data_IF_394424505660
#
_entry.id   IF_394424505660
#
_cell.length_a   1.000
_cell.length_b   1.000
_cell.length_c   1.000
_cell.angle_alpha   90.00
_cell.angle_beta   90.00
_cell.angle_gamma   90.00
#
_symmetry.space_group_name_H-M   'P 1'
#
loop_
_entity.id
_entity.type
_entity.pdbx_description
1 polymer ?
#
# COMPACT_ATOMS: atom_id res chain seq x y z
N UNK A 1 -5.93 -0.56 8.04
CA UNK A 1 -5.62 -1.66 9.05
C UNK A 1 -5.03 -1.25 10.59
N UNK A 2 -5.42 -1.54 10.94
CA UNK A 2 -4.91 -1.51 12.32
C UNK A 2 -4.02 -2.42 13.02
N UNK A 3 -2.80 -2.48 13.06
CA UNK A 3 -1.92 -3.30 13.48
C UNK A 3 -1.62 -3.36 14.56
N UNK A 4 -1.35 -4.67 15.45
CA UNK A 4 -1.39 -4.43 17.24
C UNK A 4 0.01 -4.56 17.10
N UNK A 5 -0.04 -3.41 18.75
CA UNK A 5 1.62 -3.34 19.16
C UNK A 5 2.71 -3.84 18.93
N UNK A 6 4.14 -3.14 18.76
CA UNK A 6 4.84 -4.42 18.55
C UNK A 6 5.53 -5.26 20.43
N UNK A 7 4.84 -4.62 21.17
CA UNK A 7 4.77 -5.69 22.55
C UNK A 7 3.40 -6.24 23.25
N UNK A 8 2.56 -5.56 22.52
CA UNK A 8 1.07 -6.57 22.88
C UNK A 8 1.20 -7.93 22.79
N UNK A 9 0.66 -8.48 23.78
CA UNK A 9 0.92 -10.14 24.14
C UNK A 9 -0.17 -10.72 22.96
N UNK A 10 -1.28 -10.13 22.84
CA UNK A 10 -1.85 -10.50 21.91
C UNK A 10 -1.83 -9.70 20.84
N UNK A 11 -1.60 -10.59 19.47
CA UNK A 11 -1.06 -9.40 18.27
C UNK A 11 -2.24 -9.75 17.37
N UNK A 12 -3.62 -8.61 17.73
CA UNK A 12 -4.64 -8.99 17.09
C UNK A 12 -4.98 -7.75 16.02
N UNK A 13 -5.04 -8.30 14.69
CA UNK A 13 -5.01 -7.03 13.83
C UNK A 13 -6.72 -6.60 13.72
N UNK A 14 -7.03 -5.62 13.08
CA UNK A 14 -8.01 -4.69 13.19
C UNK A 14 -8.51 -4.20 11.72
N UNK A 15 -9.25 -4.83 10.76
CA UNK A 15 -9.71 -3.90 9.51
C UNK A 15 -10.62 -3.26 9.88
N UNK A 16 -10.74 -2.16 10.08
CA UNK A 16 -11.99 -0.99 10.39
C UNK A 16 -12.19 -0.58 8.61
N UNK A 17 -13.83 -0.52 8.60
CA UNK A 17 -14.37 -0.28 7.42
C UNK A 17 -15.37 0.90 8.21
N UNK A 18 -15.53 2.04 7.43
CA UNK A 18 -16.12 2.90 7.99
C UNK A 18 -17.20 3.00 6.74
N UNK A 19 -18.23 3.24 8.02
CA UNK A 19 -19.35 2.91 7.01
C UNK A 19 -19.94 4.66 6.69
N UNK A 20 -20.99 4.44 5.66
CA UNK A 20 -21.63 5.71 5.11
C UNK A 20 -22.12 6.30 6.16
N UNK A 21 -22.30 7.79 7.10
CA UNK A 21 -23.03 8.04 7.95
C UNK A 21 -24.46 8.39 6.94
N UNK A 22 -25.43 7.55 8.03
CA UNK A 22 -26.86 7.81 7.33
C UNK A 22 -27.03 9.34 7.77
N UNK A 23 -26.76 10.11 8.37
CA UNK A 23 -27.23 11.47 9.06
C UNK A 23 -26.75 12.89 7.47
N UNK A 24 -25.54 12.27 6.73
CA UNK A 24 -25.14 13.04 5.69
C UNK A 24 -25.71 12.78 4.04
N UNK A 25 -25.76 14.10 4.37
CA UNK A 25 -26.47 14.66 2.92
C UNK A 25 -26.23 13.63 1.47
N UNK A 26 -27.35 13.78 0.94
CA UNK A 26 -27.10 12.62 -0.19
C UNK A 26 -26.32 12.83 -1.49
N UNK A 27 -25.99 13.80 -1.79
CA UNK A 27 -24.68 13.86 -2.75
C UNK A 27 -23.29 14.01 -2.11
N UNK A 28 -23.39 14.15 -0.58
CA UNK A 28 -22.20 13.45 0.57
C UNK A 28 -22.18 12.27 -0.17
N UNK A 29 -23.23 11.22 0.74
CA UNK A 29 -23.27 9.31 0.81
C UNK A 29 -23.22 9.00 -1.14
N UNK A 30 -23.01 9.84 -2.22
CA UNK A 30 -23.28 9.51 -3.30
C UNK A 30 -21.90 9.56 -3.47
N UNK A 31 -21.01 10.39 -3.25
CA UNK A 31 -19.42 10.80 -3.45
C UNK A 31 -19.03 9.67 -2.75
N UNK A 32 -19.00 9.11 -1.71
CA UNK A 32 -18.42 8.52 -0.97
C UNK A 32 -18.50 6.76 -1.47
N UNK A 33 -19.86 6.73 -1.70
CA UNK A 33 -20.03 5.62 -2.37
C UNK A 33 -19.39 5.49 -3.92
N UNK A 34 -19.11 6.20 -4.61
CA UNK A 34 -18.62 6.33 -5.59
C UNK A 34 -17.00 6.25 -5.62
N UNK A 35 -16.91 6.80 -4.89
CA UNK A 35 -14.88 6.34 -4.34
C UNK A 35 -14.98 5.34 -3.84
N UNK A 36 -15.42 4.67 -3.32
CA UNK A 36 -15.55 2.85 -2.66
C UNK A 36 -16.36 2.12 -3.02
N UNK A 37 -16.60 2.37 -3.97
CA UNK A 37 -17.41 1.20 -5.14
C UNK A 37 -17.23 -0.64 -5.02
N UNK A 38 -17.92 -1.34 -5.63
CA UNK A 38 -18.00 -2.38 -5.45
C UNK A 38 -16.73 -3.52 -6.34
N UNK A 39 -16.07 -2.26 -7.49
CA UNK A 39 -15.10 -2.39 -8.28
C UNK A 39 -13.74 -2.58 -6.86
N UNK A 40 -13.72 -1.71 -6.31
CA UNK A 40 -12.94 -1.16 -5.13
C UNK A 40 -12.46 -2.17 -4.04
N UNK A 41 -13.26 -3.03 -3.68
CA UNK A 41 -13.84 -3.88 -2.47
C UNK A 41 -12.76 -4.45 -2.28
N UNK A 42 -12.55 -5.48 -3.85
CA UNK A 42 -11.77 -6.47 -3.26
C UNK A 42 -10.48 -6.10 -3.28
N UNK A 43 -10.00 -5.00 -4.03
CA UNK A 43 -8.68 -4.51 -4.38
C UNK A 43 -7.98 -4.21 -2.80
N UNK A 44 -9.11 -3.29 -2.06
CA UNK A 44 -8.62 -2.84 -1.09
C UNK A 44 -8.54 -3.99 0.27
N UNK A 45 -9.64 -5.39 -0.04
CA UNK A 45 -9.36 -6.53 1.02
C UNK A 45 -8.31 -6.82 0.84
N UNK A 46 -7.59 -6.96 -0.29
CA UNK A 46 -6.55 -7.47 -0.31
C UNK A 46 -5.44 -6.94 0.09
N UNK A 47 -4.83 -5.57 0.21
CA UNK A 47 -3.92 -4.47 0.17
C UNK A 47 -4.67 -4.32 1.64
N UNK A 48 -5.42 -4.26 2.53
CA UNK A 48 -5.60 -4.39 4.18
C UNK A 48 -5.28 -5.66 5.03
N UNK A 49 -5.66 -6.48 4.14
CA UNK A 49 -5.86 -8.03 5.01
C UNK A 49 -4.79 -8.58 4.71
N UNK A 50 -5.64 -9.67 3.77
CA UNK A 50 -4.50 -11.12 3.45
C UNK A 50 -4.45 -10.92 1.53
N UNK A 51 -3.40 -10.68 0.88
CA UNK A 51 -2.43 -11.22 1.98
C UNK A 51 -1.39 -9.95 1.59
N UNK A 52 -2.02 -8.79 2.19
CA UNK A 52 -1.51 -7.51 1.91
C UNK A 52 -1.65 -7.04 3.50
N UNK A 53 -1.58 -6.10 4.11
CA UNK A 53 -1.29 -5.44 5.43
C UNK A 53 -1.40 -6.40 6.63
N UNK A 54 -2.23 -7.16 6.70
CA UNK A 54 -2.29 -7.69 7.96
C UNK A 54 -1.68 -9.03 7.97
N UNK A 55 -1.72 -10.19 6.94
CA UNK A 55 -0.62 -10.78 7.17
C UNK A 55 1.06 -10.34 7.00
N UNK A 56 1.27 -9.55 6.19
CA UNK A 56 2.43 -9.20 6.43
C UNK A 56 3.19 -8.48 7.70
N UNK A 57 2.33 -7.63 8.49
CA UNK A 57 2.88 -7.24 10.19
C UNK A 57 2.37 -8.29 10.92
N UNK A 58 1.38 -9.11 10.65
CA UNK A 58 1.37 -10.59 11.67
C UNK A 58 3.04 -10.87 11.98
N UNK A 59 3.23 -11.40 10.19
CA UNK A 59 4.64 -12.50 9.68
C UNK A 59 5.73 -11.68 10.18
N UNK A 60 6.02 -10.36 10.34
CA UNK A 60 6.74 -9.39 10.90
C UNK A 60 6.91 -9.57 12.76
N UNK A 61 5.82 -9.44 13.07
CA UNK A 61 6.15 -9.39 14.81
C UNK A 61 6.42 -10.52 15.13
N UNK A 62 5.56 -12.16 14.53
CA UNK A 62 6.05 -13.46 15.12
C UNK A 62 7.41 -13.84 14.47
N UNK A 63 8.16 -12.64 13.69
CA UNK A 63 9.64 -13.39 13.04
C UNK A 63 10.39 -12.34 13.93
N UNK A 64 10.16 -11.49 14.40
CA UNK A 64 10.70 -10.34 14.83
C UNK A 64 11.88 -10.40 16.06
N UNK A 65 13.01 -11.18 16.06
CA UNK A 65 13.20 -11.98 17.58
C UNK A 65 13.83 -10.28 18.49
N UNK A 66 14.35 -9.40 17.89
CA UNK A 66 14.70 -8.09 19.11
C UNK A 66 13.61 -7.11 18.56
N UNK A 67 14.09 -6.45 19.80
CA UNK A 67 13.33 -5.48 20.00
C UNK A 67 13.23 -3.95 19.04
N UNK A 68 14.48 -3.67 18.52
CA UNK A 68 14.95 -3.20 17.29
C UNK A 68 13.67 -3.58 16.48
N UNK A 69 13.66 -4.94 16.07
CA UNK A 69 13.37 -5.41 14.71
C UNK A 69 11.68 -5.24 14.92
N UNK A 70 11.06 -5.63 16.14
CA UNK A 70 9.85 -5.57 16.28
C UNK A 70 9.14 -4.10 16.12
N UNK A 71 10.07 -3.11 16.98
CA UNK A 71 9.83 -1.79 16.47
C UNK A 71 10.06 -0.92 14.90
N UNK A 72 10.99 -1.51 14.93
CA UNK A 72 11.13 -0.96 13.34
C UNK A 72 10.39 -2.03 11.99
N UNK A 73 9.97 -2.58 12.66
CA UNK A 73 9.04 -3.22 11.45
C UNK A 73 8.25 -2.43 10.64
N UNK A 74 7.35 -1.37 12.21
CA UNK A 74 6.35 -0.78 11.77
C UNK A 74 6.65 0.74 11.12
N UNK A 75 7.74 0.99 10.61
CA UNK A 75 8.40 2.17 10.22
C UNK A 75 9.20 2.43 8.92
N UNK A 76 9.32 1.13 8.31
CA UNK A 76 9.73 1.39 7.01
C UNK A 76 8.26 1.02 5.97
N UNK A 77 7.55 2.53 5.75
CA UNK A 77 6.31 2.94 5.20
C UNK A 77 6.90 2.54 3.22
N UNK A 78 7.77 2.39 3.14
CA UNK A 78 8.60 1.65 1.33
C UNK A 78 8.29 0.07 1.88
N UNK A 79 8.68 -0.73 2.28
CA UNK A 79 8.01 -2.13 2.52
C UNK A 79 6.55 -2.31 2.62
N UNK A 80 6.52 -1.58 3.49
CA UNK A 80 4.87 -2.08 4.08
C UNK A 80 3.59 -1.51 3.01
N UNK A 81 4.04 -0.21 2.43
CA UNK A 81 2.95 -0.23 1.47
C UNK A 81 2.85 -0.54 -0.40
N UNK A 82 4.96 -1.13 -0.17
CA UNK A 82 5.45 -1.81 -1.13
C UNK A 82 4.24 -2.98 -1.34
N UNK A 83 4.94 -3.57 -0.46
CA UNK A 83 4.14 -5.13 -0.32
C UNK A 83 2.96 -5.32 -0.27
N UNK A 84 2.16 -4.50 0.34
CA UNK A 84 0.39 -4.08 -0.19
C UNK A 84 0.19 -4.09 -1.36
N UNK A 85 0.80 -3.48 -2.06
CA UNK A 85 0.49 -2.57 -3.29
C UNK A 85 0.78 -3.41 -4.09
N UNK A 86 2.26 -4.43 -4.05
CA UNK A 86 2.75 -5.64 -4.63
C UNK A 86 1.63 -6.95 -4.55
N UNK A 87 1.14 -7.07 -3.84
CA UNK A 87 -0.31 -8.30 -3.74
C UNK A 87 -1.65 -7.85 -4.39
N UNK A 88 -2.21 -6.82 -4.67
CA UNK A 88 -2.93 -6.45 -5.37
C UNK A 88 -3.10 -6.87 -7.00
N UNK A 89 -1.49 -6.19 -7.52
CA UNK A 89 -1.19 -7.11 -8.68
C UNK A 89 -1.51 -8.91 -8.82
N UNK A 90 -0.36 -9.56 -7.57
CA UNK A 90 -0.53 -10.69 -7.23
C UNK A 90 -1.60 -11.70 -7.46
N UNK A 91 -2.64 -10.86 -7.12
CA UNK A 91 -4.14 -11.56 -6.90
C UNK A 91 -4.94 -11.02 -7.80
N UNK A 92 -4.70 -10.18 -8.86
CA UNK A 92 -5.59 -10.66 -10.49
C UNK A 92 -4.35 -11.33 -10.95
N UNK A 93 -2.86 -11.59 -10.77
CA UNK A 93 -2.53 -12.48 -11.30
C UNK A 93 -3.10 -14.46 -11.08
N UNK A 94 -3.15 -14.51 -10.11
CA UNK A 94 -3.31 -15.50 -9.50
C UNK A 94 -5.20 -15.57 -9.66
N UNK A 95 -6.37 -14.55 -9.98
CA UNK A 95 -7.57 -14.98 -10.87
C UNK A 95 -8.55 -14.25 -9.32
N UNK A 96 -8.16 -14.05 -8.13
CA UNK A 96 -8.53 -13.21 -7.23
C UNK A 96 -9.94 -12.07 -7.71
N UNK A 97 -8.86 -11.19 -8.37
CA UNK A 97 -9.38 -9.30 -9.36
C UNK A 97 -9.20 -10.03 -10.73
N UNK A 98 -10.71 -10.72 -10.72
CA UNK A 98 -10.68 -11.33 -12.15
C UNK A 98 -12.04 -10.55 -13.11
N UNK A 99 -12.46 -9.60 -12.81
CA UNK A 99 -13.43 -8.98 -13.04
C UNK A 99 -13.18 -7.73 -13.67
N UNK A 100 -13.68 -7.61 -15.58
CA UNK A 100 -12.50 -5.77 -15.89
C UNK A 100 -13.11 -5.10 -15.03
N UNK A 101 -14.23 -4.50 -14.61
CA UNK A 101 -14.24 -3.88 -13.52
C UNK A 101 -13.48 -3.38 -12.32
N UNK A 102 -13.56 -4.62 -12.23
CA UNK A 102 -12.50 -4.99 -10.50
C UNK A 102 -10.69 -4.49 -11.06
N UNK A 103 -10.51 -5.10 -12.40
CA UNK A 103 -8.96 -4.70 -13.04
C UNK A 103 -9.05 -3.24 -13.25
N UNK A 104 -9.71 -2.65 -13.88
CA UNK A 104 -10.42 -0.99 -14.20
C UNK A 104 -9.86 -0.04 -12.68
N UNK A 105 -10.65 -0.83 -11.80
CA UNK A 105 -10.26 -0.13 -10.37
C UNK A 105 -9.05 0.18 -10.04
N UNK A 106 -8.61 -1.71 -10.02
CA UNK A 106 -6.84 -1.45 -9.45
C UNK A 106 -6.06 -0.66 -10.32
N UNK A 107 -5.94 -0.44 -11.69
CA UNK A 107 -5.76 0.49 -12.40
C UNK A 107 -5.53 2.04 -11.95
N UNK A 108 -6.72 2.36 -11.38
CA UNK A 108 -7.42 3.28 -10.98
C UNK A 108 -6.63 3.84 -10.11
N UNK A 109 -6.36 2.56 -9.12
CA UNK A 109 -5.94 3.15 -7.95
C UNK A 109 -4.66 2.70 -7.72
N UNK A 110 -3.89 1.87 -9.15
CA UNK A 110 -2.64 2.55 -9.55
C UNK A 110 -2.07 3.72 -9.94
N UNK A 111 -2.75 4.21 -11.00
CA UNK A 111 -2.58 5.92 -11.63
C UNK A 111 -2.48 6.80 -10.52
N UNK A 112 -3.85 6.64 -9.24
CA UNK A 112 -3.29 7.20 -8.39
C UNK A 112 -2.13 7.17 -7.66
N UNK A 113 -1.97 5.86 -7.09
CA UNK A 113 -0.53 5.96 -6.67
C UNK A 113 0.63 6.31 -7.42
N UNK A 114 0.83 6.77 -8.46
CA UNK A 114 1.82 7.08 -9.51
C UNK A 114 1.40 8.73 -9.38
N UNK A 115 0.55 8.89 -9.42
CA UNK A 115 0.03 10.79 -9.55
C UNK A 115 0.84 10.81 -7.68
N UNK A 116 0.90 10.48 -6.79
CA UNK A 116 0.94 10.79 -5.55
C UNK A 116 3.01 10.70 -5.94
N UNK A 117 3.44 10.13 -6.70
CA UNK A 117 5.06 10.59 -6.55
C UNK A 117 5.24 11.89 -6.98
N UNK A 118 4.47 12.31 -7.97
CA UNK A 118 4.87 13.62 -8.99
C UNK A 118 4.43 14.49 -7.61
N UNK A 119 3.18 14.71 -7.10
CA UNK A 119 2.30 15.20 -6.05
C UNK A 119 3.54 15.43 -4.92
N UNK A 120 3.68 14.43 -4.28
CA UNK A 120 4.68 14.90 -2.91
C UNK A 120 5.95 15.71 -3.77
N UNK A 121 6.46 15.00 -4.41
CA UNK A 121 7.94 15.97 -4.83
C UNK A 121 7.68 17.51 -5.05
N UNK A 122 6.44 17.66 -6.63
CA UNK A 122 6.21 18.95 -6.47
C UNK A 122 5.58 20.01 -5.37
N UNK A 123 4.58 19.45 -4.29
CA UNK A 123 4.16 20.29 -3.07
C UNK A 123 5.49 20.34 -2.55
N UNK A 124 6.37 19.61 -1.96
CA UNK A 124 7.65 19.79 -1.31
C UNK A 124 8.75 20.47 -1.61
N UNK A 125 8.93 20.64 -3.01
CA UNK A 125 9.69 21.43 -3.97
C UNK A 125 9.45 22.93 -4.58
N UNK A 126 8.26 22.99 -4.19
CA UNK A 126 7.35 24.43 -4.14
C UNK A 126 7.07 24.45 -5.78
N UNK A 127 6.91 23.77 -6.34
CA UNK A 127 6.51 23.51 -8.23
C UNK A 127 5.03 23.04 -8.28
N UNK A 128 3.98 23.01 -7.40
CA UNK A 128 2.77 23.21 -7.04
C UNK A 128 2.32 23.71 -5.68
N UNK A 129 1.53 24.86 -5.81
CA UNK A 129 0.23 24.53 -4.56
C UNK A 129 -0.56 23.65 -4.22
N UNK A 130 -1.13 23.86 -3.15
CA UNK A 130 -2.18 22.84 -2.45
C UNK A 130 -3.59 22.89 -3.26
N UNK A 131 -3.98 23.90 -3.94
CA UNK A 131 -5.44 23.76 -4.99
C UNK A 131 -4.46 23.33 -6.14
N UNK A 132 -3.15 23.95 -7.07
CA UNK A 132 -2.38 22.58 -8.29
C UNK A 132 -2.65 21.28 -8.02
N UNK A 133 -2.22 20.87 -6.80
CA UNK A 133 -2.09 19.35 -6.20
C UNK A 133 -3.71 19.19 -6.36
N UNK A 134 -4.52 19.74 -5.94
CA UNK A 134 -5.74 19.14 -6.13
C UNK A 134 -6.57 18.73 -7.34
N UNK A 135 -6.35 20.00 -7.93
CA UNK A 135 -6.82 20.15 -9.32
C UNK A 135 -6.08 18.76 -10.33
N UNK A 136 -4.77 18.67 -9.89
CA UNK A 136 -3.89 17.64 -10.41
C UNK A 136 -4.69 16.28 -9.84
N UNK A 137 -5.20 15.79 -9.24
CA UNK A 137 -5.33 14.40 -8.99
C UNK A 137 -6.66 14.40 -9.04
N UNK A 138 -7.54 15.59 -9.59
CA UNK A 138 -8.91 15.20 -10.34
C UNK A 138 -8.89 14.82 -11.87
N UNK A 139 -8.00 15.58 -12.30
CA UNK A 139 -7.61 15.58 -13.81
C UNK A 139 -6.79 14.51 -13.70
N UNK A 140 -6.12 13.71 -13.55
CA UNK A 140 -4.93 13.28 -13.73
C UNK A 140 -5.21 11.70 -12.89
N UNK A 141 -5.54 11.05 -11.81
CA UNK A 141 -6.08 10.48 -11.17
C UNK A 141 -7.65 10.44 -10.87
N UNK A 142 -8.55 11.09 -11.65
CA UNK A 142 -10.50 10.97 -11.42
C UNK A 142 -10.63 10.98 -10.03
N UNK A 143 -9.92 12.03 -8.45
CA UNK A 143 -10.40 11.71 -7.87
C UNK A 143 -11.80 13.26 -7.94
N UNK A 144 -13.37 12.33 -6.80
CA UNK A 144 -13.72 13.33 -6.33
C UNK A 144 -12.96 14.60 -5.62
N UNK A 145 -13.51 16.09 -5.80
CA UNK A 145 -12.88 16.61 -5.44
C UNK A 145 -12.57 16.73 -3.69
N UNK A 146 -14.09 16.59 -3.01
CA UNK A 146 -13.96 15.84 -1.67
C UNK A 146 -12.14 15.35 -1.48
N UNK A 147 -12.36 13.99 -1.81
CA UNK A 147 -11.02 12.85 -1.44
C UNK A 147 -9.94 13.91 -2.09
N UNK A 148 -9.65 14.69 -3.11
CA UNK A 148 -8.42 15.29 -3.75
C UNK A 148 -7.94 15.64 -2.51
N UNK A 149 -8.94 17.04 -2.11
CA UNK A 149 -8.19 17.91 -1.04
C UNK A 149 -8.11 17.17 0.06
N UNK A 150 -8.86 16.25 0.67
CA UNK A 150 -8.18 15.47 1.77
C UNK A 150 -6.82 14.95 1.89
N UNK A 151 -6.53 14.31 0.69
CA UNK A 151 -5.20 13.27 0.51
C UNK A 151 -4.08 14.75 0.28
N UNK A 152 -4.33 15.56 -0.58
CA UNK A 152 -3.25 16.41 -0.79
C UNK A 152 -3.07 17.20 0.77
N UNK A 153 -3.90 17.72 1.26
CA UNK A 153 -3.28 18.35 2.96
C UNK A 153 -2.92 17.15 3.27
N UNK A 154 -3.38 16.01 3.74
CA UNK A 154 -2.23 15.16 3.96
C UNK A 154 -1.03 14.81 3.90
N UNK A 155 -0.60 14.82 2.58
CA UNK A 155 0.51 15.26 1.54
C UNK A 155 1.41 16.02 2.21
N UNK A 156 1.07 17.33 2.25
CA UNK A 156 1.85 18.58 2.71
C UNK A 156 2.28 17.77 4.16
N UNK A 157 1.57 16.97 5.02
CA UNK A 157 1.89 17.20 6.32
C UNK A 157 2.77 15.89 6.49
N UNK A 158 2.60 14.83 5.43
CA UNK A 158 3.84 14.25 5.98
C UNK A 158 4.61 13.91 4.44
N UNK A 159 5.40 14.48 4.44
CA UNK A 159 6.82 14.35 3.31
C UNK A 159 7.39 12.92 3.07
N UNK A 160 7.22 12.52 1.99
CA UNK A 160 7.79 11.29 1.36
C UNK A 160 7.14 10.00 1.48
N UNK A 161 6.16 9.73 2.24
CA UNK A 161 4.84 8.99 2.31
C UNK A 161 3.98 8.70 1.50
N UNK A 162 3.49 9.72 0.44
CA UNK A 162 2.54 9.29 -0.25
C UNK A 162 3.25 8.78 -1.32
N UNK A 163 4.75 8.62 -1.85
CA UNK A 163 5.23 8.21 -3.05
C UNK A 163 5.37 6.89 -2.57
N UNK A 164 5.95 6.29 -0.93
CA UNK A 164 6.09 5.53 -0.93
C UNK A 164 5.93 3.74 -1.05
N UNK A 165 4.37 4.38 -1.67
CA UNK A 165 3.36 2.97 -2.19
C UNK A 165 3.88 2.49 -3.50
N UNK A 166 3.81 3.41 -4.50
CA UNK A 166 4.62 2.67 -6.28
C UNK A 166 6.01 2.65 -5.89
N UNK A 167 6.86 3.82 -5.12
CA UNK A 167 8.23 3.34 -4.95
C UNK A 167 8.32 2.00 -4.70
N UNK A 168 8.04 2.20 -3.25
CA UNK A 168 7.82 0.31 -2.68
C UNK A 168 7.84 -0.86 -3.60
N UNK A 169 6.47 -0.64 -3.86
CA UNK A 169 6.42 -1.70 -4.87
C UNK A 169 7.25 -2.14 -6.31
N UNK A 170 7.88 -1.16 -6.87
CA UNK A 170 8.74 -1.10 -7.45
C UNK A 170 10.02 -1.74 -7.22
N UNK A 171 10.78 -1.26 -6.06
CA UNK A 171 11.81 -2.24 -5.60
C UNK A 171 11.74 -2.95 -4.98
N UNK A 172 10.69 -3.72 -4.27
CA UNK A 172 9.98 -4.63 -4.07
C UNK A 172 10.12 -5.70 -5.07
N UNK A 173 9.46 -5.80 -6.18
CA UNK A 173 9.58 -6.20 -7.50
C UNK A 173 10.60 -6.71 -7.90
N UNK A 174 11.82 -5.66 -7.81
CA UNK A 174 13.32 -5.77 -8.05
C UNK A 174 13.86 -6.66 -7.89
N UNK A 175 13.75 -6.43 -6.31
CA UNK A 175 14.21 -8.03 -5.47
C UNK A 175 13.97 -8.90 -5.45
N UNK A 176 12.37 -8.97 -5.61
CA UNK A 176 11.85 -10.50 -5.92
C UNK A 176 12.52 -11.15 -7.56
N UNK A 177 12.45 -10.26 -8.25
CA UNK A 177 13.13 -10.63 -9.62
C UNK A 177 14.50 -11.39 -9.44
N UNK A 178 15.45 -10.70 -8.94
CA UNK A 178 16.71 -11.02 -8.63
C UNK A 178 16.97 -12.15 -7.62
N UNK A 179 15.74 -12.24 -6.77
CA UNK A 179 15.84 -13.28 -5.92
C UNK A 179 15.44 -14.80 -6.50
N UNK A 180 14.28 -14.68 -7.53
CA UNK A 180 13.74 -15.42 -8.38
C UNK A 180 14.89 -15.88 -9.55
N UNK A 181 15.75 -15.24 -10.10
CA UNK A 181 16.68 -15.54 -11.06
C UNK A 181 18.10 -16.38 -10.24
N UNK A 182 18.19 -15.96 -9.60
CA UNK A 182 19.31 -17.13 -8.14
C UNK A 182 18.73 -17.97 -7.50
N UNK A 183 17.41 -17.86 -7.73
CA UNK A 183 16.60 -19.59 -7.38
C UNK A 183 15.54 -19.74 -8.40
N UNK A 184 15.78 -20.55 -9.49
CA UNK A 184 15.19 -20.39 -10.36
C UNK A 184 14.08 -21.72 -10.12
N UNK A 185 14.19 -22.26 -9.00
CA UNK A 185 13.13 -23.42 -8.89
C UNK A 185 11.88 -23.07 -7.47
N UNK A 186 12.55 -22.08 -7.15
CA UNK A 186 11.26 -21.61 -6.21
C UNK A 186 10.23 -21.81 -6.13
N UNK A 187 9.33 -21.81 -5.41
CA UNK A 187 8.24 -21.84 -4.95
C UNK A 187 7.64 -20.41 -4.89
N UNK A 188 6.34 -19.82 -5.31
CA UNK A 188 5.83 -18.59 -4.73
C UNK A 188 5.74 -18.80 -3.43
N UNK A 189 5.25 -19.35 -2.50
CA UNK A 189 5.01 -19.47 -0.74
C UNK A 189 6.60 -19.70 -0.74
N UNK A 190 7.73 -20.09 -1.21
CA UNK A 190 8.82 -20.17 -0.85
C UNK A 190 9.79 -18.49 -0.47
N UNK A 191 9.39 -18.16 -1.90
CA UNK A 191 9.95 -16.72 -2.10
C UNK A 191 9.23 -15.80 -1.28
N UNK A 192 7.53 -15.74 -0.55
CA UNK A 192 6.99 -14.80 0.07
C UNK A 192 7.31 -15.23 1.80
N UNK A 193 7.83 -16.90 2.15
CA UNK A 193 8.20 -16.39 3.07
C UNK A 193 9.55 -16.19 3.63
N UNK A 194 10.59 -16.25 2.43
CA UNK A 194 11.92 -15.56 2.42
C UNK A 194 11.89 -14.36 2.62
N UNK A 195 10.63 -13.36 1.97
CA UNK A 195 10.88 -11.93 1.91
C UNK A 195 10.37 -11.63 3.27
N UNK A 196 9.01 -12.24 3.74
CA UNK A 196 7.97 -11.99 4.63
C UNK A 196 9.01 -12.17 6.44
N UNK A 197 9.62 -13.26 6.53
CA UNK A 197 10.61 -13.64 7.89
C UNK A 197 11.75 -12.40 8.07
N UNK A 198 11.96 -11.62 6.89
CA UNK A 198 12.80 -10.43 7.08
C UNK A 198 11.92 -9.28 6.93
N UNK A 199 10.80 -9.42 7.95
CA UNK A 199 9.70 -8.62 8.73
C UNK A 199 10.03 -7.29 7.31
N UNK A 200 9.76 -6.18 7.78
CA UNK A 200 9.79 -5.22 6.73
C UNK A 200 11.02 -4.29 7.08
N UNK A 201 12.14 -4.94 6.28
CA UNK A 201 13.27 -4.03 5.85
C UNK A 201 12.85 -2.91 4.84
N UNK A 202 13.53 -2.11 4.91
CA UNK A 202 13.40 -1.37 3.72
C UNK A 202 14.25 -1.87 2.29
N UNK A 203 13.41 -1.92 1.32
CA UNK A 203 14.13 -2.79 0.07
C UNK A 203 15.60 -2.69 -0.01
N UNK A 204 16.08 -2.02 -0.10
CA UNK A 204 18.11 -1.78 -0.01
C UNK A 204 18.17 -2.60 0.83
N UNK A 205 17.66 -2.92 2.35
CA UNK A 205 18.57 -3.72 3.50
C UNK A 205 18.09 -5.31 3.31
N UNK A 206 16.40 -5.66 2.56
CA UNK A 206 15.85 -6.88 2.11
C UNK A 206 16.72 -7.12 1.12
N UNK A 207 17.01 -6.89 0.12
CA UNK A 207 18.18 -7.11 -0.88
C UNK A 207 19.47 -7.48 -0.27
N UNK A 208 20.19 -6.96 0.40
CA UNK A 208 21.34 -7.58 1.03
C UNK A 208 21.03 -8.34 2.05
N UNK A 209 20.07 -8.70 2.68
CA UNK A 209 19.57 -9.78 3.04
C UNK A 209 19.37 -11.06 2.57
N UNK A 210 18.61 -11.01 1.43
CA UNK A 210 18.26 -12.18 0.88
C UNK A 210 19.44 -12.56 -0.17
N UNK A 211 20.12 -11.32 -0.78
CA UNK A 211 20.80 -11.89 -1.70
C UNK A 211 22.63 -11.53 -1.10
N UNK A 212 22.56 -11.07 -0.16
CA UNK A 212 24.62 -11.11 0.75
C UNK A 212 25.35 -9.64 -0.16
N UNK A 213 23.89 -8.59 -1.01
CA UNK A 213 24.76 -7.96 -1.50
C UNK A 213 23.73 -6.41 -1.52
#
# INVERSE_FOLDING_TARGET
>A
YMVPGPLEKDQEGIFLVTPVERWAPRKVKEEKLRGHNYAKIPVTAVHEAYPGHHLQLVYANTHAKTLPRKIGSALSSLFVEGWAFYCEELMEELGYIREPVQKLARLQDQLWRAARIILDVSLHTGKMTVEEGIQFLIERAGLERANAEAEVRRYTSNPTQPMSYLVGKIEILKVIEDYKRRNPMITLRELHEAILSCGSLPPRLLRERLLGT
#
